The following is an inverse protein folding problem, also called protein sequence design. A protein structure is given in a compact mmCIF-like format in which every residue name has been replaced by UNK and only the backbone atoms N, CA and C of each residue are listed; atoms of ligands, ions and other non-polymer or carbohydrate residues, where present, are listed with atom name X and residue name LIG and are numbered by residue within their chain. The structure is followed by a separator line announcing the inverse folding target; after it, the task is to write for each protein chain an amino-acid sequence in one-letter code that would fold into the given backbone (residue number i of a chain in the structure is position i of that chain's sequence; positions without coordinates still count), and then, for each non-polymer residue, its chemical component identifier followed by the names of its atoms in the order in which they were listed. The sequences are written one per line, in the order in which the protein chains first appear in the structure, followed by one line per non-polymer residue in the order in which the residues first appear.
data_IF_723279784088
#
_entry.id   IF_723279784088
#
_cell.length_a   1.000
_cell.length_b   1.000
_cell.length_c   1.000
_cell.angle_alpha   90.00
_cell.angle_beta   90.00
_cell.angle_gamma   90.00
#
_symmetry.space_group_name_H-M   'P 1'
#
loop_
_entity.id
_entity.type
_entity.pdbx_description
1 polymer ?
#
# COMPACT_ATOMS: atom_id res chain seq x y z
N UNK A 1 -11.84 -10.88 19.34
CA UNK A 1 -10.18 -10.99 19.68
C UNK A 1 -9.83 -9.99 18.85
N UNK A 2 -8.80 -8.59 20.44
CA UNK A 2 -8.08 -7.78 19.43
C UNK A 2 -7.03 -8.48 18.35
N UNK A 3 -6.61 -7.85 17.17
CA UNK A 3 -5.62 -7.96 16.71
C UNK A 3 -4.18 -7.73 17.28
N UNK A 4 -3.77 -8.98 17.78
CA UNK A 4 -1.93 -8.58 18.24
C UNK A 4 -1.18 -8.09 17.24
N UNK A 5 -0.75 -6.83 17.53
CA UNK A 5 -0.08 -6.14 16.25
C UNK A 5 1.90 -6.83 16.37
N UNK A 6 1.68 -7.07 18.20
CA UNK A 6 3.29 -7.47 17.92
C UNK A 6 3.57 -8.96 17.37
N UNK A 7 2.53 -9.75 16.99
CA UNK A 7 2.29 -11.03 16.22
C UNK A 7 2.76 -10.51 14.88
N UNK A 8 2.81 -9.88 14.53
CA UNK A 8 3.05 -9.27 12.70
C UNK A 8 4.53 -8.71 12.90
N UNK A 9 5.34 -9.49 11.98
CA UNK A 9 6.54 -9.18 11.49
C UNK A 9 6.84 -7.76 11.57
N UNK A 10 7.90 -6.59 12.13
CA UNK A 10 8.09 -5.44 12.24
C UNK A 10 6.62 -4.41 12.22
N UNK A 11 5.70 -5.15 13.47
CA UNK A 11 3.78 -4.58 13.17
C UNK A 11 3.59 -4.88 11.96
N UNK A 12 3.64 -5.07 10.87
CA UNK A 12 3.12 -4.81 9.60
C UNK A 12 3.78 -3.92 9.04
N UNK A 13 4.83 -2.46 9.62
CA UNK A 13 5.04 -1.64 9.06
C UNK A 13 6.27 -1.12 8.77
N UNK A 14 7.20 -2.61 7.85
CA UNK A 14 8.96 -2.58 7.67
C UNK A 14 8.72 -1.28 6.30
N UNK A 15 7.58 -1.34 5.80
CA UNK A 15 7.62 -0.51 4.39
C UNK A 15 7.30 0.54 4.42
N UNK A 16 7.31 1.33 6.01
CA UNK A 16 7.13 2.47 6.03
C UNK A 16 8.84 3.11 6.57
N UNK A 17 9.73 2.38 6.28
CA UNK A 17 11.06 2.99 7.15
C UNK A 17 11.91 3.84 6.12
N UNK A 18 11.41 4.13 5.08
CA UNK A 18 12.10 5.35 4.49
C UNK A 18 13.49 4.68 3.58
N UNK A 19 13.57 3.62 3.52
CA UNK A 19 15.27 2.52 3.35
C UNK A 19 15.24 2.69 1.71
N UNK A 20 14.16 2.57 1.00
CA UNK A 20 14.33 2.45 -0.47
C UNK A 20 15.04 3.90 -1.08
N UNK A 21 15.08 3.72 -2.47
CA UNK A 21 15.05 4.44 -3.45
C UNK A 21 14.31 5.56 -3.37
N UNK A 22 14.38 6.72 -4.07
CA UNK A 22 13.41 8.22 -4.05
C UNK A 22 12.44 8.11 -2.73
N UNK A 23 13.04 7.80 -1.40
CA UNK A 23 11.81 7.70 -0.48
C UNK A 23 11.08 8.95 -0.07
N UNK A 24 11.58 9.68 -0.33
CA UNK A 24 11.46 11.27 -0.28
C UNK A 24 10.07 11.68 -1.06
N UNK A 25 9.91 10.76 -1.98
CA UNK A 25 9.01 11.15 -3.74
C UNK A 25 8.25 9.87 -3.44
N UNK A 26 9.10 8.15 -3.39
CA UNK A 26 8.08 7.24 -3.17
C UNK A 26 7.91 6.29 -1.99
N UNK A 27 6.63 6.50 -1.28
CA UNK A 27 6.22 5.73 -0.29
C UNK A 27 6.81 4.11 -0.69
N UNK A 28 6.18 3.79 -1.49
CA UNK A 28 6.25 1.81 -0.96
C UNK A 28 6.26 1.37 -2.68
N UNK A 29 6.82 0.47 -2.71
CA UNK A 29 6.96 -0.16 -4.10
C UNK A 29 6.01 -1.70 -3.52
N UNK A 30 5.21 -2.05 -4.22
CA UNK A 30 3.96 -3.28 -4.09
C UNK A 30 4.13 -3.96 -5.37
N UNK A 31 4.45 -5.32 -5.84
CA UNK A 31 4.37 -6.26 -6.38
C UNK A 31 3.26 -6.89 -5.92
N UNK A 32 2.31 -7.67 -7.02
CA UNK A 32 1.44 -8.83 -6.48
C UNK A 32 0.80 -9.74 -7.76
N UNK A 33 1.09 -10.97 -7.47
CA UNK A 33 0.73 -12.06 -8.05
C UNK A 33 -0.94 -12.73 -8.06
N UNK A 34 -1.64 -12.77 -8.64
CA UNK A 34 -2.87 -13.46 -8.69
C UNK A 34 -3.01 -14.86 -9.31
N UNK A 35 -3.06 -15.73 -8.37
CA UNK A 35 -3.12 -17.20 -8.51
C UNK A 35 -4.51 -17.92 -8.29
N UNK A 36 -4.76 -19.13 -8.90
CA UNK A 36 -5.73 -19.74 -8.64
C UNK A 36 -5.25 -21.80 -8.47
N UNK A 37 -5.76 -21.99 -7.12
CA UNK A 37 -5.77 -23.60 -7.39
C UNK A 37 -6.34 -24.41 -8.36
N UNK A 38 -5.52 -24.97 -8.81
CA UNK A 38 -6.15 -26.32 -10.26
C UNK A 38 -7.05 -27.19 -9.48
N UNK A 39 -7.80 -27.45 -10.08
CA UNK A 39 -9.27 -28.43 -9.30
C UNK A 39 -10.38 -27.80 -8.63
N UNK A 40 -9.83 -26.29 -8.42
CA UNK A 40 -11.03 -25.56 -7.58
C UNK A 40 -11.90 -25.00 -8.59
N UNK A 41 -13.39 -24.58 -8.51
CA UNK A 41 -13.88 -23.66 -8.29
C UNK A 41 -13.57 -22.12 -8.28
N UNK A 42 -13.19 -21.02 -9.15
CA UNK A 42 -12.40 -19.50 -8.60
C UNK A 42 -13.49 -19.12 -7.83
N UNK A 43 -12.92 -19.06 -6.94
CA UNK A 43 -13.58 -17.80 -5.54
C UNK A 43 -15.00 -17.55 -5.68
N UNK A 44 -15.47 -16.19 -6.85
CA UNK A 44 -16.49 -15.80 -7.05
C UNK A 44 -17.71 -16.91 -7.22
N UNK A 45 -17.14 -18.44 -7.39
CA UNK A 45 -18.32 -19.24 -7.82
C UNK A 45 -17.97 -20.84 -7.03
N UNK A 46 -16.80 -20.62 -6.01
CA UNK A 46 -16.82 -21.28 -5.27
C UNK A 46 -17.90 -21.10 -4.02
N UNK A 47 -18.16 -22.76 -3.75
CA UNK A 47 -18.76 -22.71 -2.34
C UNK A 47 -18.02 -22.87 -1.42
N UNK A 48 -18.78 -22.79 -0.05
CA UNK A 48 -17.75 -22.27 1.33
C UNK A 48 -17.05 -23.41 1.52
N UNK A 49 -17.15 -24.62 1.15
CA UNK A 49 -16.84 -25.74 1.33
C UNK A 49 -15.22 -25.80 0.62
N UNK A 50 -15.55 -25.56 -0.46
CA UNK A 50 -14.60 -25.62 -1.24
C UNK A 50 -13.05 -24.27 -0.71
N UNK A 51 -13.91 -22.84 -0.81
CA UNK A 51 -12.88 -22.22 -0.19
C UNK A 51 -12.26 -22.63 1.20
N UNK A 52 -12.50 -23.22 2.10
CA UNK A 52 -12.19 -23.75 3.31
C UNK A 52 -11.13 -25.05 2.45
N UNK A 53 -11.36 -25.91 1.58
CA UNK A 53 -10.45 -26.74 0.93
C UNK A 53 -9.21 -26.04 0.84
N UNK A 54 -9.24 -24.94 -0.27
CA UNK A 54 -8.34 -24.35 -0.15
C UNK A 54 -7.40 -23.84 0.94
N UNK A 55 -8.58 -23.12 1.63
CA UNK A 55 -7.06 -22.64 2.83
C UNK A 55 -6.75 -24.14 3.55
N UNK A 56 -7.33 -25.38 3.61
CA UNK A 56 -6.63 -26.43 4.34
C UNK A 56 -5.07 -26.71 3.93
N UNK A 57 -5.95 -26.56 2.70
CA UNK A 57 -4.53 -27.09 1.12
C UNK A 57 -3.34 -26.34 2.07
N UNK A 58 -3.47 -24.59 1.73
CA UNK A 58 -2.29 -23.70 1.84
C UNK A 58 -1.62 -24.31 3.25
N UNK A 59 -2.56 -23.97 4.03
CA UNK A 59 -2.25 -24.38 5.74
C UNK A 59 -1.26 -25.93 5.66
N UNK A 60 -1.68 -26.69 4.55
CA UNK A 60 -0.67 -27.80 5.25
C UNK A 60 0.69 -27.51 4.02
N UNK A 61 0.52 -26.54 3.55
CA UNK A 61 1.66 -26.40 2.25
C UNK A 61 2.80 -25.04 2.78
N UNK A 62 2.29 -24.25 3.48
CA UNK A 62 2.80 -23.31 4.18
C UNK A 62 3.91 -23.71 5.12
N UNK A 63 4.38 -24.54 5.60
CA UNK A 63 5.33 -25.01 6.75
C UNK A 63 6.54 -25.06 5.39
N UNK A 64 6.34 -25.71 4.78
CA UNK A 64 7.39 -26.35 3.64
C UNK A 64 8.13 -25.30 2.77
N UNK A 65 7.36 -23.77 2.79
CA UNK A 65 7.32 -22.91 1.84
C UNK A 65 8.68 -21.79 2.32
N UNK A 66 9.75 -21.71 1.92
CA UNK A 66 10.72 -21.39 3.13
C UNK A 66 10.30 -19.75 3.34
N UNK A 67 9.63 -18.91 2.69
CA UNK A 67 9.56 -17.60 2.19
C UNK A 67 8.15 -17.47 3.02
N UNK A 68 7.79 -18.39 3.48
CA UNK A 68 6.42 -18.46 4.40
C UNK A 68 7.11 -19.36 6.06
N UNK A 69 8.38 -19.88 6.18
CA UNK A 69 8.29 -20.67 7.40
C UNK A 69 8.05 -19.60 8.61
N UNK A 70 8.24 -18.55 8.61
CA UNK A 70 7.90 -18.01 10.04
C UNK A 70 6.68 -16.51 9.75
N UNK A 71 5.62 -17.29 8.84
CA UNK A 71 4.76 -16.44 8.97
C UNK A 71 3.76 -16.45 9.69
N UNK A 72 2.73 -15.55 10.29
CA UNK A 72 1.67 -15.51 10.54
C UNK A 72 -0.05 -15.60 9.96
N UNK A 73 -0.44 -16.63 10.60
CA UNK A 73 -1.21 -16.55 9.84
C UNK A 73 -3.09 -16.28 10.63
N UNK A 74 -3.12 -15.26 9.95
CA UNK A 74 -4.59 -14.53 10.17
C UNK A 74 -5.77 -14.51 9.83
N UNK A 75 -6.93 -15.57 10.08
CA UNK A 75 -7.97 -15.68 9.91
C UNK A 75 -9.36 -14.39 9.51
N UNK A 76 -8.71 -13.55 8.50
CA UNK A 76 -9.72 -12.75 7.78
C UNK A 76 -11.51 -12.68 8.16
N UNK A 77 -12.03 -14.31 7.90
CA UNK A 77 -13.38 -14.21 8.00
C UNK A 77 -13.91 -14.42 9.60
N UNK A 78 -12.81 -14.63 10.70
CA UNK A 78 -13.12 -14.60 12.36
C UNK A 78 -13.06 -13.65 12.60
N UNK A 79 -12.25 -12.24 12.20
CA UNK A 79 -11.77 -11.17 12.71
C UNK A 79 -13.18 -10.18 12.89
N UNK A 80 -13.22 -9.31 13.75
CA UNK A 80 -14.00 -7.83 13.85
C UNK A 80 -14.09 -6.98 12.59
N UNK A 81 -14.66 -6.52 12.39
CA UNK A 81 -14.14 -5.18 11.22
C UNK A 81 -13.16 -4.40 11.31
N UNK A 82 -13.13 -4.27 12.35
CA UNK A 82 -12.14 -2.85 13.13
C UNK A 82 -10.80 -3.37 13.05
N UNK A 83 -10.60 -4.98 13.66
CA UNK A 83 -9.20 -4.77 13.16
C UNK A 83 -9.07 -5.72 11.51
N UNK A 84 -9.55 -5.45 10.56
CA UNK A 84 -9.96 -6.34 9.45
C UNK A 84 -9.38 -4.61 8.73
N UNK A 85 -9.77 -3.41 9.18
CA UNK A 85 -9.88 -2.18 8.63
C UNK A 85 -8.40 -1.68 9.23
N UNK A 86 -7.82 -2.34 10.31
CA UNK A 86 -6.43 -1.73 10.58
C UNK A 86 -5.75 -2.95 9.86
N UNK A 87 -5.81 -3.93 9.66
CA UNK A 87 -4.78 -4.67 8.39
C UNK A 87 -5.13 -3.85 6.83
N UNK A 88 -6.54 -3.39 6.57
CA UNK A 88 -6.39 -3.08 5.02
C UNK A 88 -5.46 -1.35 4.89
N UNK A 89 -5.31 -0.82 6.02
CA UNK A 89 -4.69 0.60 6.89
C UNK A 89 -3.13 0.47 6.68
N UNK A 90 -2.59 -0.40 6.84
CA UNK A 90 -1.56 -1.13 6.50
C UNK A 90 -1.17 -1.54 6.10
N UNK A 91 -2.20 -1.58 4.24
CA UNK A 91 -1.85 -2.04 3.30
C UNK A 91 -1.96 -3.67 3.32
N UNK A 92 -2.01 -4.79 4.41
CA UNK A 92 -1.16 -5.77 4.25
C UNK A 92 -2.54 -6.49 4.16
N UNK A 93 -3.75 -6.03 3.84
CA UNK A 93 -4.88 -6.66 2.93
C UNK A 93 -5.34 -5.75 1.57
N UNK A 94 -6.20 -6.27 0.98
CA UNK A 94 -7.11 -5.65 0.53
C UNK A 94 -8.67 -4.98 1.20
N UNK A 95 -8.83 -4.23 0.08
CA UNK A 95 -10.07 -3.77 0.07
C UNK A 95 -11.66 -4.76 0.66
N UNK A 96 -11.42 -5.66 -0.84
CA UNK A 96 -12.11 -6.98 -1.11
C UNK A 96 -11.85 -8.09 0.04
N UNK A 97 -10.57 -8.24 0.53
CA UNK A 97 -10.57 -9.22 1.23
C UNK A 97 -11.04 -9.05 2.74
N UNK A 98 -10.64 -7.78 3.18
CA UNK A 98 -10.75 -6.84 4.26
C UNK A 98 -12.68 -7.09 4.61
N UNK A 99 -13.59 -7.23 3.09
CA UNK A 99 -15.12 -7.01 3.38
C UNK A 99 -15.37 -5.42 3.91
N UNK A 100 -14.57 -4.63 3.51
CA UNK A 100 -14.73 -3.41 3.62
C UNK A 100 -15.52 -2.77 2.27
N UNK A 101 -16.15 -3.48 1.32
CA UNK A 101 -16.99 -2.87 -0.02
C UNK A 101 -18.37 -3.68 0.14
N UNK A 102 -19.04 -2.97 0.77
CA UNK A 102 -20.73 -3.84 0.73
C UNK A 102 -21.25 -4.69 -0.50
N UNK A 103 -20.22 -4.70 -1.80
CA UNK A 103 -20.80 -5.23 -2.69
C UNK A 103 -19.52 -6.92 -2.90
N UNK A 104 -18.76 -6.64 -1.69
CA UNK A 104 -18.20 -7.74 -1.53
C UNK A 104 -17.63 -8.38 -0.47
N UNK A 105 -18.65 -8.55 0.52
CA UNK A 105 -18.50 -9.38 1.82
C UNK A 105 -17.34 -10.56 1.93
N UNK A 106 -16.91 -10.54 3.32
CA UNK A 106 -15.64 -11.44 3.76
C UNK A 106 -16.48 -12.45 3.43
N UNK A 107 -15.21 -13.17 2.98
CA UNK A 107 -15.58 -14.61 1.99
C UNK A 107 -15.38 -16.11 3.30
N UNK A 108 -16.04 -17.14 3.34
CA UNK A 108 -15.71 -18.16 4.42
C UNK A 108 -14.25 -18.64 3.88
N UNK A 109 -13.47 -18.94 4.70
CA UNK A 109 -12.14 -19.46 4.59
C UNK A 109 -10.94 -17.89 4.17
N UNK A 110 -11.52 -16.49 4.09
CA UNK A 110 -10.71 -15.59 4.14
C UNK A 110 -9.55 -15.64 4.95
N UNK A 111 -8.51 -15.56 4.36
CA UNK A 111 -7.05 -15.62 5.71
C UNK A 111 -6.05 -14.86 5.07
N UNK A 112 -4.77 -14.39 5.41
CA UNK A 112 -3.83 -13.88 5.23
C UNK A 112 -2.38 -14.49 5.89
N UNK A 113 -1.34 -14.84 5.06
CA UNK A 113 -0.01 -15.31 5.67
C UNK A 113 0.66 -14.34 5.82
N UNK A 114 1.28 -13.53 6.66
CA UNK A 114 2.07 -12.33 6.54
C UNK A 114 3.54 -13.22 7.20
N UNK A 115 4.44 -12.74 6.16
CA UNK A 115 5.78 -12.72 6.50
C UNK A 115 6.38 -11.42 6.21
N UNK A 116 7.93 -11.08 6.50
CA UNK A 116 8.28 -10.16 7.34
C UNK A 116 8.32 -8.94 5.72
N UNK A 117 8.56 -9.73 4.62
CA UNK A 117 8.06 -8.44 3.37
C UNK A 117 7.29 -9.25 1.87
N UNK A 118 6.95 -10.09 2.07
CA UNK A 118 5.98 -10.89 1.51
C UNK A 118 4.93 -11.35 2.34
N UNK A 119 3.59 -11.68 1.73
CA UNK A 119 2.29 -11.57 2.32
C UNK A 119 1.54 -12.47 0.91
N UNK A 120 0.57 -13.72 1.45
CA UNK A 120 -0.52 -14.46 1.02
C UNK A 120 -1.85 -14.06 1.39
N UNK A 121 -2.52 -13.63 0.55
CA UNK A 121 -3.90 -13.46 0.71
C UNK A 121 -4.72 -14.59 -0.16
N UNK A 122 -5.83 -15.31 0.81
CA UNK A 122 -6.81 -16.61 0.34
C UNK A 122 -7.62 -15.72 0.74
N UNK A 123 -8.75 -16.45 -0.85
CA UNK A 123 -10.05 -16.41 -1.16
C UNK A 123 -10.47 -15.00 -1.32
N UNK A 124 -9.78 -14.18 -1.76
CA UNK A 124 -9.84 -13.14 -2.01
C UNK A 124 -10.56 -12.90 -3.12
N UNK A 125 -10.77 -12.15 -4.47
CA UNK A 125 -11.04 -12.32 -5.68
C UNK A 125 -10.54 -13.72 -6.69
N UNK A 126 -9.25 -13.72 -6.35
CA UNK A 126 -8.44 -15.09 -6.63
C UNK A 126 -8.48 -15.90 -5.68
N UNK A 127 -7.94 -17.33 -5.61
CA UNK A 127 -7.81 -18.40 -4.14
C UNK A 127 -6.32 -17.74 -3.58
N UNK A 128 -5.53 -16.95 -4.24
CA UNK A 128 -4.14 -16.83 -3.53
C UNK A 128 -4.32 -15.19 -4.02
N UNK A 129 -3.82 -14.60 -3.86
CA UNK A 129 -2.54 -13.29 -3.61
C UNK A 129 -1.57 -13.12 -3.08
N UNK A 130 -0.38 -12.74 -3.96
CA UNK A 130 1.26 -12.85 -3.44
C UNK A 130 1.45 -11.50 -3.35
N UNK A 131 1.82 -11.29 -2.31
CA UNK A 131 2.33 -9.59 -2.64
C UNK A 131 3.71 -9.58 -2.14
N UNK A 132 4.57 -8.47 -2.30
CA UNK A 132 5.69 -7.59 -1.95
C UNK A 132 5.13 -6.73 -1.77
N UNK A 133 5.79 -6.36 -0.45
CA UNK A 133 5.81 -4.78 0.11
C UNK A 133 7.21 -4.13 0.08
N UNK A 134 7.62 -3.02 -0.21
CA UNK A 134 8.94 -2.60 -0.15
C UNK A 134 8.90 -0.85 0.22
N UNK A 135 9.79 -0.14 0.87
CA UNK A 135 9.78 0.46 1.01
C UNK A 135 10.51 1.60 -0.45
N UNK A 136 10.02 2.74 -0.50
CA UNK A 136 10.74 3.51 -1.98
C UNK A 136 10.70 2.83 -2.66
N UNK A 137 11.07 3.29 -4.03
CA UNK A 137 11.39 2.44 -5.58
C UNK A 137 12.17 1.67 -5.60
N UNK A 138 11.62 0.28 -5.10
CA UNK A 138 12.63 -1.28 -5.21
C UNK A 138 11.57 -2.10 -6.02
N UNK A 139 11.28 -1.94 -7.73
CA UNK A 139 10.49 -2.99 -8.23
C UNK A 139 11.49 -3.89 -8.24
N UNK A 140 12.64 -4.61 -8.51
CA UNK A 140 13.12 -5.49 -8.81
C UNK A 140 13.25 -6.27 -7.71
N UNK A 141 13.65 -5.67 -6.21
CA UNK A 141 13.62 -6.38 -5.11
C UNK A 141 12.36 -6.44 -4.86
N UNK A 142 10.99 -5.87 -5.04
CA UNK A 142 9.54 -6.78 -4.53
C UNK A 142 9.11 -7.75 -5.55
N UNK A 143 9.61 -8.16 -7.08
CA UNK A 143 9.19 -8.76 -8.02
C UNK A 143 10.17 -9.98 -7.16
N UNK A 144 11.60 -9.89 -7.43
CA UNK A 144 12.43 -10.87 -6.77
C UNK A 144 11.62 -11.21 -5.64
N UNK A 145 11.20 -10.73 -4.63
CA UNK A 145 11.01 -11.38 -3.46
C UNK A 145 9.49 -12.29 -3.49
N UNK A 146 8.44 -11.65 -4.71
CA UNK A 146 7.23 -12.48 -4.87
C UNK A 146 7.65 -13.46 -5.83
N UNK A 147 8.48 -13.11 -7.03
CA UNK A 147 8.56 -14.46 -7.99
C UNK A 147 9.24 -15.84 -6.77
N UNK A 148 9.97 -15.50 -5.98
CA UNK A 148 10.98 -16.46 -5.18
C UNK A 148 9.28 -17.77 -4.52
N UNK A 149 8.75 -16.45 -3.74
CA UNK A 149 7.30 -16.92 -3.26
C UNK A 149 6.40 -17.69 -4.08
N UNK A 150 6.06 -17.10 -5.41
CA UNK A 150 5.45 -18.06 -6.88
C UNK A 150 5.61 -19.11 -6.90
N UNK A 151 7.57 -19.34 -6.72
CA UNK A 151 8.03 -20.46 -6.97
C UNK A 151 7.87 -21.41 -6.09
N UNK A 152 7.88 -21.29 -4.87
CA UNK A 152 8.41 -21.62 -3.83
C UNK A 152 7.02 -22.91 -3.54
N UNK A 153 5.68 -22.08 -3.86
CA UNK A 153 4.36 -22.11 -3.07
C UNK A 153 3.77 -23.26 -4.47
N UNK A 154 4.37 -22.61 -5.82
CA UNK A 154 3.98 -23.38 -7.10
C UNK A 154 4.20 -25.02 -6.84
N UNK A 155 5.44 -25.18 -6.37
CA UNK A 155 5.86 -26.55 -5.87
C UNK A 155 5.38 -27.53 -5.03
N UNK A 156 4.55 -27.19 -4.32
CA UNK A 156 3.65 -27.74 -3.53
C UNK A 156 1.88 -27.72 -3.64
N UNK A 157 1.08 -26.21 -4.38
CA UNK A 157 0.36 -26.19 -4.53
C UNK A 157 0.32 -25.58 -6.51
N UNK A 158 -0.60 -26.77 -6.85
CA UNK A 158 -0.13 -26.69 -8.43
C UNK A 158 -1.56 -25.53 -8.57
N UNK A 159 -0.67 -24.62 -9.64
CA UNK A 159 -1.95 -23.30 -9.81
C UNK A 159 -2.42 -23.50 -11.33
N UNK A 160 -3.77 -22.99 -11.35
CA UNK A 160 -4.29 -23.02 -12.67
C UNK A 160 -3.47 -22.16 -13.91
N UNK A 161 -3.36 -22.91 -14.84
CA UNK A 161 -2.33 -22.49 -16.14
C UNK A 161 -2.62 -22.61 -17.24
N UNK A 162 -2.72 -22.66 -18.21
CA UNK A 162 -2.77 -22.84 -19.64
C UNK A 162 -2.03 -22.47 -20.31
N UNK A 163 -1.04 -23.26 -21.57
CA UNK A 163 -0.08 -22.91 -22.03
C UNK A 163 -0.11 -21.56 -23.00
N UNK A 164 -1.27 -21.15 -23.92
CA UNK A 164 -1.55 -20.12 -24.30
C UNK A 164 -1.93 -19.02 -23.63
N UNK A 165 -2.71 -19.15 -22.20
CA UNK A 165 -3.32 -17.66 -22.05
C UNK A 165 -2.30 -17.39 -20.50
N UNK A 166 -1.62 -18.43 -20.07
CA UNK A 166 -1.04 -18.53 -18.90
C UNK A 166 -1.64 -18.46 -17.66
N UNK A 167 -1.09 -17.72 -16.54
CA UNK A 167 -2.36 -17.70 -15.32
C UNK A 167 -3.70 -17.74 -15.14
N UNK A 168 -4.52 -18.37 -14.68
CA UNK A 168 -5.72 -18.53 -15.37
C UNK A 168 -6.27 -17.75 -13.65
N UNK A 169 -7.08 -16.97 -14.16
CA UNK A 169 -7.70 -15.70 -13.15
C UNK A 169 -9.32 -15.41 -13.28
N UNK A 170 -9.82 -15.31 -11.61
CA UNK A 170 -11.25 -14.90 -11.93
C UNK A 170 -11.82 -13.82 -12.93
N UNK A 171 -10.42 -12.74 -12.57
CA UNK A 171 -11.08 -11.62 -13.64
C UNK A 171 -9.98 -11.65 -14.71
N UNK A 172 -11.17 -11.81 -15.87
CA UNK A 172 -9.56 -11.89 -17.03
C UNK A 172 -8.69 -10.90 -17.31
N UNK A 173 -8.89 -9.87 -16.79
CA UNK A 173 -7.49 -8.22 -16.76
C UNK A 173 -6.56 -8.86 -16.01
N UNK A 174 -6.51 -9.72 -15.30
CA UNK A 174 -5.37 -10.42 -14.71
C UNK A 174 -4.64 -11.77 -15.59
N UNK A 175 -5.51 -12.25 -16.01
CA UNK A 175 -5.03 -13.71 -16.76
C UNK A 175 -2.95 -13.36 -17.60
N UNK A 176 -2.90 -14.45 -17.55
CA UNK A 176 -1.82 -14.19 -18.38
C UNK A 176 -0.42 -14.14 -17.55
N UNK A 177 0.29 -13.08 -16.99
CA UNK A 177 1.02 -13.22 -16.17
C UNK A 177 0.45 -13.38 -14.30
N UNK A 178 -0.75 -12.88 -14.78
CA UNK A 178 -1.34 -12.23 -13.14
C UNK A 178 -0.86 -10.93 -12.45
N UNK A 179 0.00 -10.94 -12.90
CA UNK A 179 1.30 -9.29 -12.08
C UNK A 179 0.67 -8.13 -12.18
N UNK A 180 0.55 -7.47 -10.62
CA UNK A 180 -0.06 -5.79 -10.91
C UNK A 180 1.41 -5.44 -10.20
N UNK A 181 2.19 -4.69 -10.96
CA UNK A 181 3.09 -4.08 -10.10
C UNK A 181 2.72 -2.58 -9.84
N UNK A 182 2.98 -2.03 -8.97
CA UNK A 182 2.53 -0.54 -8.64
C UNK A 182 3.60 0.25 -7.46
N UNK A 183 3.63 1.30 -7.76
CA UNK A 183 4.41 2.80 -6.67
C UNK A 183 3.41 3.65 -6.40
N UNK A 184 3.24 3.37 -4.75
CA UNK A 184 2.86 4.76 -4.40
C UNK A 184 3.56 6.10 -4.32
N UNK A 185 3.41 6.88 -4.71
CA UNK A 185 4.42 8.38 -5.07
C UNK A 185 3.52 8.95 -4.87
N UNK A 186 4.52 10.42 -4.39
CA UNK A 186 4.01 11.68 -3.70
C UNK A 186 4.49 12.61 -4.19
N UNK A 187 3.38 13.51 -5.39
CA UNK A 187 3.59 14.43 -6.54
C UNK A 187 3.19 15.59 -6.22
N UNK A 188 3.33 16.79 -5.16
CA UNK A 188 2.97 17.65 -4.56
C UNK A 188 3.62 18.97 -5.50
N UNK A 189 4.93 18.72 -6.43
CA UNK A 189 4.98 19.67 -7.22
C UNK A 189 4.31 19.74 -8.11
N UNK A 190 4.18 18.59 -8.99
CA UNK A 190 3.35 18.64 -9.86
C UNK A 190 2.11 18.79 -10.07
N UNK A 191 1.61 18.56 -9.02
CA UNK A 191 -0.18 19.38 -8.30
C UNK A 191 0.02 20.55 -7.99
N UNK A 192 1.18 21.32 -7.62
CA UNK A 192 1.12 22.88 -7.08
C UNK A 192 1.23 23.65 -8.64
N UNK A 193 2.02 23.17 -9.29
CA UNK A 193 2.22 23.80 -10.61
C UNK A 193 1.22 23.47 -11.96
N UNK A 194 0.44 22.65 -11.68
CA UNK A 194 -0.79 22.10 -12.52
C UNK A 194 -0.32 21.14 -13.57
N UNK A 195 0.62 21.03 -13.26
CA UNK A 195 1.27 19.82 -14.85
C UNK A 195 0.80 18.37 -14.80
N UNK A 196 -0.18 17.95 -12.76
CA UNK A 196 -0.59 16.88 -13.04
C UNK A 196 -1.55 16.46 -13.88
N UNK A 197 -1.96 17.03 -14.22
CA UNK A 197 -2.89 16.05 -15.42
C UNK A 197 -2.45 15.74 -16.74
N UNK A 198 -1.36 16.57 -17.16
CA UNK A 198 -0.93 16.29 -18.29
C UNK A 198 -0.14 14.79 -17.88
N UNK A 199 0.59 14.60 -16.82
CA UNK A 199 1.26 13.41 -16.42
C UNK A 199 0.40 12.70 -16.39
N UNK A 200 -0.54 12.56 -15.50
CA UNK A 200 -1.30 11.30 -15.65
C UNK A 200 -2.28 10.98 -17.14
N UNK A 201 -2.48 11.70 -17.53
CA UNK A 201 -3.06 11.66 -19.08
C UNK A 201 -1.97 10.82 -19.90
N UNK A 202 -0.86 11.49 -19.87
CA UNK A 202 0.45 10.74 -20.19
C UNK A 202 0.66 9.24 -19.37
N UNK A 203 0.46 8.44 -18.47
CA UNK A 203 0.04 7.38 -17.74
C UNK A 203 -0.44 6.51 -18.59
N UNK A 204 -1.60 7.25 -18.68
CA UNK A 204 -3.15 6.06 -19.26
C UNK A 204 -2.46 5.84 -20.63
N UNK A 205 -1.96 6.59 -21.30
CA UNK A 205 -1.52 6.92 -22.84
C UNK A 205 -0.90 5.50 -23.04
N UNK A 206 0.41 5.49 -22.01
CA UNK A 206 1.72 4.53 -22.13
C UNK A 206 0.48 3.11 -21.66
N UNK A 207 -0.73 2.83 -21.29
CA UNK A 207 -1.36 1.54 -20.65
C UNK A 207 -1.21 1.34 -19.24
N UNK A 208 -0.85 2.05 -18.54
CA UNK A 208 -0.64 2.49 -16.64
C UNK A 208 -2.35 3.64 -16.55
N UNK A 209 -1.92 2.78 -15.32
CA UNK A 209 -3.41 3.33 -14.67
C UNK A 209 -2.86 4.27 -13.03
N UNK A 210 -3.80 5.09 -12.72
CA UNK A 210 -3.76 5.98 -11.83
C UNK A 210 -4.89 6.27 -10.69
N UNK A 211 -4.37 5.60 -9.53
CA UNK A 211 -5.59 5.84 -8.40
C UNK A 211 -5.21 6.46 -6.97
N UNK A 212 -5.87 6.74 -5.79
CA UNK A 212 -5.36 7.55 -4.94
C UNK A 212 -4.78 6.06 -3.82
N UNK A 213 -4.33 6.69 -2.57
CA UNK A 213 -3.63 6.05 -1.71
C UNK A 213 -4.40 4.72 -1.52
N UNK A 214 -5.63 4.15 -1.58
CA UNK A 214 -5.97 2.85 -1.15
C UNK A 214 -6.34 2.10 -2.33
N UNK A 215 -5.61 2.45 -3.54
CA UNK A 215 -6.17 1.86 -4.54
C UNK A 215 -7.69 1.94 -5.63
N UNK A 216 -8.50 0.87 -6.00
CA UNK A 216 -9.28 1.12 -6.83
C UNK A 216 -10.86 1.88 -5.72
N UNK A 217 -11.00 2.81 -6.68
CA UNK A 217 -11.83 3.80 -6.05
C UNK A 217 -12.32 4.51 -4.89
N UNK A 218 -10.55 4.80 -4.74
CA UNK A 218 -10.12 5.86 -3.71
C UNK A 218 -9.97 7.18 -4.16
N UNK A 219 -10.35 8.62 -3.56
CA UNK A 219 -10.13 9.91 -3.76
C UNK A 219 -8.51 9.75 -3.49
N UNK A 220 -7.37 10.80 -4.33
CA UNK A 220 -6.25 10.91 -4.45
C UNK A 220 -6.30 11.94 -2.96
N UNK A 221 -5.80 12.20 -1.94
CA UNK A 221 -5.60 12.51 -0.76
C UNK A 221 -3.88 12.69 -0.43
N UNK A 222 -3.61 14.18 -0.06
CA UNK A 222 -2.48 14.54 0.34
C UNK A 222 -1.37 14.37 -0.72
N UNK A 223 -2.05 14.28 -2.06
CA UNK A 223 -1.00 13.60 -3.17
C UNK A 223 -0.54 13.14 -3.21
N UNK A 224 -0.90 11.43 -2.91
CA UNK A 224 -0.56 10.41 -2.76
C UNK A 224 -1.66 9.89 -4.07
N UNK A 225 -0.67 9.04 -5.37
CA UNK A 225 -0.92 8.56 -6.12
C UNK A 225 -0.32 7.37 -6.89
N UNK A 226 -1.32 6.22 -6.48
CA UNK A 226 -0.80 4.64 -6.57
C UNK A 226 -0.46 4.94 -8.58
N UNK A 227 0.47 4.15 -9.22
CA UNK A 227 0.69 3.86 -10.55
C UNK A 227 0.82 2.77 -10.56
N UNK A 228 0.28 1.80 -11.82
CA UNK A 228 0.49 0.59 -11.79
C UNK A 228 0.23 0.30 -13.48
N UNK A 229 0.65 -1.40 -13.38
CA UNK A 229 0.06 -1.64 -14.91
C UNK A 229 -1.60 -1.99 -15.18
N UNK A 230 -1.83 -1.95 -16.18
CA UNK A 230 -3.06 -2.28 -16.68
C UNK A 230 -3.44 -3.64 -17.43
N UNK A 231 -2.81 -4.04 -18.23
CA UNK A 231 -2.47 -5.49 -18.82
C UNK A 231 -1.69 -6.00 -18.43
N UNK A 232 -2.11 -7.55 -18.26
CA UNK A 232 -1.49 -8.76 -18.34
C UNK A 232 -0.95 -9.86 -19.06
N UNK A 233 -1.51 -9.97 -20.17
CA UNK A 233 -1.80 -10.92 -21.14
C UNK A 233 -1.07 -10.27 -22.31
N UNK A 234 0.09 -10.79 -22.65
CA UNK A 234 0.38 -10.84 -23.84
C UNK A 234 2.07 -9.88 -23.92
N UNK A 235 2.30 -10.11 -22.77
CA UNK A 235 3.77 -9.41 -21.71
C UNK A 235 3.95 -10.56 -20.80
N UNK A 236 5.95 -10.27 -20.87
CA UNK A 236 6.19 -11.25 -19.64
C UNK A 236 6.39 -10.07 -18.64
N UNK A 237 6.48 -10.78 -17.11
CA UNK A 237 6.72 -9.81 -16.16
C UNK A 237 7.99 -9.08 -16.42
N UNK A 238 8.83 -9.44 -16.71
CA UNK A 238 9.95 -8.36 -17.05
C UNK A 238 9.80 -7.53 -17.95
N UNK A 239 9.03 -7.54 -18.93
CA UNK A 239 8.30 -6.31 -20.00
C UNK A 239 7.46 -5.43 -19.00
N UNK A 240 6.76 -6.27 -18.32
CA UNK A 240 5.65 -5.30 -17.43
C UNK A 240 6.47 -4.46 -16.44
N UNK A 241 7.28 -5.18 -15.68
CA UNK A 241 8.09 -4.24 -14.73
C UNK A 241 9.01 -3.61 -15.38
N UNK A 242 9.73 -3.67 -16.42
CA UNK A 242 10.78 -2.84 -16.85
C UNK A 242 10.05 -1.72 -17.31
N UNK A 243 9.03 -1.47 -18.26
CA UNK A 243 7.81 -0.60 -18.29
C UNK A 243 7.84 0.22 -17.31
N UNK A 244 7.35 0.11 -16.34
CA UNK A 244 6.72 0.44 -14.94
C UNK A 244 8.07 1.32 -14.41
N UNK A 245 9.11 0.68 -14.20
CA UNK A 245 10.65 1.40 -14.16
C UNK A 245 10.95 2.46 -14.86
N UNK A 246 10.70 2.38 -15.83
CA UNK A 246 10.86 3.52 -16.80
C UNK A 246 9.78 4.96 -17.05
N UNK A 247 8.81 4.43 -16.53
CA UNK A 247 7.75 5.64 -16.84
C UNK A 247 7.81 5.99 -15.25
N UNK A 248 7.87 5.61 -14.26
CA UNK A 248 8.11 6.20 -12.62
C UNK A 248 9.34 7.07 -12.72
N UNK A 249 10.72 6.52 -13.12
CA UNK A 249 11.60 7.07 -13.17
C UNK A 249 11.47 8.38 -13.90
N UNK A 250 10.68 8.90 -15.10
CA UNK A 250 10.26 9.70 -15.70
C UNK A 250 9.34 10.70 -14.94
N UNK A 251 8.66 9.72 -14.11
CA UNK A 251 7.62 10.94 -13.24
C UNK A 251 8.20 11.19 -12.13
N UNK A 252 9.26 10.93 -11.27
CA UNK A 252 9.88 10.86 -10.33
C UNK A 252 10.78 12.04 -10.84
N UNK A 253 11.04 12.31 -12.31
CA UNK A 253 11.98 13.49 -12.60
C UNK A 253 11.37 14.64 -12.88
N UNK A 254 9.87 14.54 -13.45
CA UNK A 254 8.81 15.50 -13.27
C UNK A 254 8.69 16.33 -12.27
N UNK A 255 8.32 15.30 -10.90
CA UNK A 255 8.45 15.84 -9.78
C UNK A 255 9.40 16.52 -9.53
N UNK A 256 10.65 16.32 -9.21
CA UNK A 256 12.16 17.07 -8.90
C UNK A 256 11.70 18.39 -9.97
N UNK A 257 11.58 18.35 -11.24
CA UNK A 257 11.55 19.58 -11.66
C UNK A 257 10.82 20.62 -11.26
N UNK A 258 8.95 20.22 -10.93
CA UNK A 258 8.37 21.14 -10.44
C UNK A 258 8.71 21.59 -9.24
N UNK A 259 9.25 20.71 -8.59
CA UNK A 259 9.57 21.67 -6.93
C UNK A 259 11.16 22.62 -7.44
N UNK A 260 11.79 22.00 -8.06
CA UNK A 260 12.77 22.78 -8.28
C UNK A 260 12.18 24.61 -9.05
N UNK A 261 11.42 24.33 -9.56
CA UNK A 261 10.33 25.67 -10.46
C UNK A 261 9.54 25.94 -9.15
N UNK A 262 9.48 25.18 -8.48
CA UNK A 262 8.66 26.08 -7.60
C UNK A 262 9.19 26.64 -6.28
N UNK A 263 10.46 26.19 -6.11
CA UNK A 263 11.30 27.18 -5.27
C UNK A 263 12.20 28.15 -5.71
N UNK A 264 12.44 27.99 -7.10
CA UNK A 264 12.72 29.17 -7.98
C UNK A 264 11.57 30.64 -8.48
N UNK A 265 10.22 30.26 -8.42
CA UNK A 265 9.41 30.84 -8.91
C UNK A 265 8.53 32.02 -7.67
N UNK A 266 8.61 30.72 -6.76
CA UNK A 266 7.33 31.41 -5.94
C UNK A 266 8.13 31.04 -4.41
N UNK A 267 9.47 30.81 -4.04
CA UNK A 267 10.41 30.07 -3.03
C UNK A 267 9.37 30.54 -1.84
N UNK A 268 9.23 32.24 -1.48
CA UNK A 268 8.57 32.63 -0.19
C UNK A 268 7.12 32.46 0.08
N UNK A 269 6.08 32.18 -0.84
CA UNK A 269 5.45 31.47 -1.16
C UNK A 269 4.92 29.94 -0.66
N UNK A 270 5.93 29.38 -1.34
CA UNK A 270 5.58 27.84 -0.85
C UNK A 270 6.51 27.29 0.58
N UNK A 271 7.34 28.49 0.91
CA UNK A 271 7.56 27.89 2.03
C UNK A 271 6.64 28.45 3.16
N UNK A 272 6.17 29.94 3.14
CA UNK A 272 5.31 30.35 4.25
C UNK A 272 4.27 29.64 4.43
N UNK A 273 3.66 28.88 3.07
CA UNK A 273 2.48 27.64 3.07
C UNK A 273 3.36 26.49 3.83
N UNK A 274 4.20 25.82 3.42
CA UNK A 274 5.14 24.85 4.17
C UNK A 274 4.92 24.95 5.63
N UNK A 275 5.39 25.90 6.02
CA UNK A 275 5.09 26.13 7.48
C UNK A 275 4.09 26.42 7.90
N UNK A 276 3.36 27.00 7.70
CA UNK A 276 2.19 26.85 8.21
C UNK A 276 0.75 25.84 8.31
N UNK A 277 1.23 24.56 7.41
CA UNK A 277 1.07 23.33 7.97
C UNK A 277 1.50 22.65 8.74
N UNK A 278 3.10 22.60 9.48
CA UNK A 278 4.08 22.14 10.06
C UNK A 278 3.64 22.48 11.03
N UNK A 279 3.07 24.13 11.29
CA UNK A 279 2.44 25.18 12.57
C UNK A 279 1.19 24.62 12.99
N UNK A 280 0.28 24.38 11.96
CA UNK A 280 -0.77 23.66 11.98
C UNK A 280 -1.37 22.29 13.12
N UNK A 281 -0.16 21.05 12.03
CA UNK A 281 0.14 19.81 12.38
C UNK A 281 0.74 20.27 14.39
N UNK A 282 1.79 20.93 14.44
CA UNK A 282 2.86 20.82 15.60
C UNK A 282 1.53 21.67 16.87
N UNK A 283 0.65 22.22 16.38
CA UNK A 283 -0.59 22.94 17.26
C UNK A 283 -2.19 22.79 17.24
N UNK A 284 -2.62 21.92 16.09
CA UNK A 284 -4.17 21.72 15.82
C UNK A 284 -4.57 20.86 17.24
N UNK A 285 -5.76 20.84 18.15
CA UNK A 285 -6.16 20.01 18.63
C UNK A 285 -7.09 19.30 18.35
N UNK A 286 -7.78 19.08 17.12
CA UNK A 286 -8.43 18.50 16.61
C UNK A 286 -7.96 18.75 14.96
N UNK A 287 -7.76 17.62 14.47
CA UNK A 287 -7.76 17.38 13.06
C UNK A 287 -8.51 16.08 12.00
N UNK A 288 -9.39 16.73 11.07
CA UNK A 288 -9.81 15.59 9.87
C UNK A 288 -8.91 14.68 9.57
N UNK A 289 -9.15 13.83 8.81
CA UNK A 289 -8.29 13.03 8.03
C UNK A 289 -8.11 13.76 6.87
N UNK A 290 -8.39 14.38 6.23
CA UNK A 290 -8.43 14.86 5.06
C UNK A 290 -7.57 15.67 5.37
N UNK A 291 -7.75 16.86 6.38
CA UNK A 291 -6.91 18.02 6.93
C UNK A 291 -5.19 17.39 7.26
N UNK A 292 -5.20 16.29 7.76
CA UNK A 292 -4.60 15.76 8.36
C UNK A 292 -3.42 15.25 7.20
N UNK A 293 -4.05 14.59 6.31
CA UNK A 293 -3.05 14.02 5.08
C UNK A 293 -2.83 15.05 4.10
N UNK A 294 -3.49 16.16 3.62
CA UNK A 294 -2.59 17.09 3.19
C UNK A 294 -2.03 18.36 3.95
N UNK A 295 -1.84 18.54 5.22
CA UNK A 295 -0.74 19.27 6.08
C UNK A 295 0.46 18.56 6.46
N UNK A 296 0.24 16.41 5.72
CA UNK A 296 1.72 16.07 6.40
C UNK A 296 2.07 16.01 4.44
N UNK A 297 1.53 16.00 3.86
CA UNK A 297 1.93 16.35 2.26
C UNK A 297 2.65 18.01 2.16
N UNK A 298 1.94 18.64 2.85
CA UNK A 298 2.94 19.82 2.79
C UNK A 298 4.69 19.55 3.22
N UNK A 299 4.22 19.51 4.60
CA UNK A 299 5.72 18.72 5.54
C UNK A 299 6.32 17.85 4.84
N UNK A 300 5.90 16.90 3.95
CA UNK A 300 7.23 16.22 3.36
C UNK A 300 7.85 16.77 2.73
N UNK A 301 7.00 17.54 1.58
CA UNK A 301 7.58 18.28 0.64
C UNK A 301 8.63 19.35 0.98
N UNK A 302 8.27 20.16 2.29
CA UNK A 302 8.74 21.02 3.02
C UNK A 302 10.19 19.73 3.79
N UNK A 303 10.16 19.02 3.93
CA UNK A 303 11.36 17.81 4.41
C UNK A 303 12.04 17.45 3.38
N UNK A 304 11.47 16.93 2.10
CA UNK A 304 12.26 16.91 0.69
C UNK A 304 13.09 17.97 0.08
N UNK A 305 12.20 19.07 0.12
CA UNK A 305 12.81 20.71 -0.01
C UNK A 305 14.40 21.46 0.63
N UNK A 306 14.48 20.81 1.94
CA UNK A 306 15.28 20.71 3.08
C UNK A 306 14.62 22.01 3.73
N UNK A 307 13.44 22.44 3.46
CA UNK A 307 13.14 24.00 4.62
C UNK A 307 12.69 23.60 6.17
N UNK A 308 12.20 21.98 5.77
CA UNK A 308 12.01 21.53 7.29
C UNK A 308 13.41 20.35 7.45
N UNK A 309 14.40 21.01 8.73
CA UNK A 309 15.46 19.98 9.67
C UNK A 309 14.76 19.04 10.60
N UNK A 310 15.14 17.90 10.95
CA UNK A 310 14.91 17.69 12.24
C UNK A 310 13.59 16.60 12.36
N UNK A 311 13.40 16.54 10.96
CA UNK A 311 12.31 15.58 11.18
C UNK A 311 11.94 14.68 9.74
N UNK A 312 12.19 13.31 10.11
CA UNK A 312 12.61 12.16 9.22
C UNK A 312 11.29 11.45 8.30
N UNK A 313 11.80 11.23 7.22
CA UNK A 313 10.21 10.68 6.33
C UNK A 313 9.92 9.88 6.68
N UNK A 314 10.94 9.15 7.36
CA UNK A 314 9.75 7.87 8.17
C UNK A 314 8.92 8.17 9.15
N UNK A 315 9.31 9.00 10.17
CA UNK A 315 8.02 9.29 10.85
C UNK A 315 6.79 10.07 10.33
N UNK A 316 6.53 10.89 9.01
CA UNK A 316 5.87 11.34 8.31
C UNK A 316 5.11 10.31 7.72
N UNK A 317 5.87 9.00 7.23
CA UNK A 317 4.90 8.04 6.72
C UNK A 317 4.18 6.82 7.53
N UNK A 318 5.07 6.81 9.04
CA UNK A 318 4.21 6.61 9.98
C UNK A 318 3.09 7.77 10.11
N UNK A 319 2.80 8.85 10.56
CA UNK A 319 2.03 9.76 10.83
C UNK A 319 0.74 9.35 9.70
N UNK A 320 0.96 9.08 8.13
CA UNK A 320 0.57 8.90 7.33
C UNK A 320 -0.68 7.75 7.12
N UNK A 321 0.00 6.46 7.88
CA UNK A 321 -0.95 5.79 8.00
C UNK A 321 -1.13 5.27 9.76
N UNK A 322 -0.27 5.80 10.79
CA UNK A 322 -1.18 5.50 11.74
C UNK A 322 -1.98 6.47 12.58
N UNK A 323 -2.01 7.71 12.25
CA UNK A 323 -2.78 8.65 12.03
C UNK A 323 -4.71 8.15 11.63
N UNK A 324 -4.75 7.25 11.12
CA UNK A 324 -6.10 6.30 10.62
C UNK A 324 -7.37 6.17 11.70
N UNK A 325 -8.43 6.08 11.13
CA UNK A 325 -8.97 5.97 12.45
C UNK A 325 -9.47 4.30 12.99
N UNK A 326 -8.92 3.38 12.29
CA UNK A 326 -8.52 1.89 12.94
C UNK A 326 -7.35 1.93 13.97
N UNK A 327 -6.05 2.51 13.17
CA UNK A 327 -5.06 2.56 14.25
C UNK A 327 -5.37 3.78 15.63
N UNK A 328 -6.36 4.77 15.60
CA UNK A 328 -7.06 5.38 16.46
C UNK A 328 -7.22 4.69 17.53
N UNK A 329 -8.37 3.71 17.00
CA UNK A 329 -9.68 3.23 17.44
C UNK A 329 -8.85 1.85 18.71
N UNK A 330 -7.86 0.93 17.63
CA UNK A 330 -6.80 0.61 18.18
C UNK A 330 -6.08 0.77 19.46
N UNK A 331 -5.68 1.93 19.45
CA UNK A 331 -4.38 3.14 20.51
C UNK A 331 -5.70 3.07 21.62
N UNK A 332 -6.42 3.92 21.54
CA UNK A 332 -7.61 3.92 22.50
C UNK A 332 -8.31 2.59 23.26
N UNK A 333 -8.23 1.56 22.66
CA UNK A 333 -8.98 0.60 22.72
C UNK A 333 -10.23 0.22 22.90
N UNK A 334 -10.59 1.43 21.76
CA UNK A 334 -12.18 1.21 21.67
C UNK A 334 -12.70 1.79 20.52
N UNK A 335 -13.96 2.01 20.13
CA UNK A 335 -14.40 3.08 18.77
C UNK A 335 -14.30 4.20 18.78
N UNK A 336 -14.19 5.26 18.43
CA UNK A 336 -14.36 7.05 18.44
C UNK A 336 -15.08 7.11 17.43
N UNK A 337 -15.82 7.85 17.83
CA UNK A 337 -17.08 8.63 16.88
C UNK A 337 -15.72 9.82 15.82
N UNK A 338 -16.57 10.62 15.12
CA UNK A 338 -15.21 11.16 14.05
C UNK A 338 -15.03 12.52 14.63
N UNK A 339 -15.31 13.01 15.49
CA UNK A 339 -14.76 14.39 16.68
C UNK A 339 -13.98 13.89 17.30
N UNK A 340 -13.97 12.43 17.92
CA UNK A 340 -13.64 11.78 18.85
C UNK A 340 -11.76 11.20 18.34
N UNK A 341 -12.14 11.00 16.79
CA UNK A 341 -10.86 10.55 15.84
C UNK A 341 -10.13 11.74 15.83
N UNK A 342 -11.14 13.04 14.87
CA UNK A 342 -10.28 14.28 15.11
C UNK A 342 -8.98 14.71 15.99
N UNK A 343 -10.01 14.81 17.51
CA UNK A 343 -8.60 14.69 18.70
C UNK A 343 -7.90 13.64 18.76
N UNK A 344 -8.38 12.69 18.90
CA UNK A 344 -7.18 11.31 18.98
C UNK A 344 -5.87 11.52 18.01
N UNK A 345 -6.22 11.88 16.72
CA UNK A 345 -5.34 12.43 15.24
C UNK A 345 -4.37 13.17 15.88
N UNK A 346 -4.81 14.48 16.19
CA UNK A 346 -3.77 15.61 16.49
C UNK A 346 -3.43 15.59 17.52
N UNK A 347 -4.00 15.12 18.95
CA UNK A 347 -3.20 14.44 19.65
C UNK A 347 -1.71 13.13 19.35
N UNK A 348 -1.97 12.53 18.21
CA UNK A 348 -1.20 11.74 18.01
C UNK A 348 -0.03 12.16 17.48
N UNK A 349 -0.07 13.17 16.04
CA UNK A 349 0.29 13.96 15.29
C UNK A 349 1.67 15.31 16.22
N UNK A 350 0.89 15.62 17.49
CA UNK A 350 2.03 16.47 18.25
C UNK A 350 2.81 15.87 18.95
N UNK A 351 2.64 14.32 19.42
CA UNK A 351 3.16 13.61 19.95
C UNK A 351 4.60 12.82 19.67
N UNK A 352 4.13 12.93 18.21
CA UNK A 352 4.74 12.24 17.22
C UNK A 352 6.29 13.05 17.11
N UNK A 353 5.52 14.71 16.37
CA UNK A 353 6.48 16.07 16.08
C UNK A 353 7.32 16.38 17.48
N UNK A 354 6.81 16.37 18.61
CA UNK A 354 7.68 16.90 19.49
C UNK A 354 8.72 16.21 19.86
N UNK A 355 8.70 14.16 19.71
CA UNK A 355 9.79 13.56 20.06
C UNK A 355 10.82 13.53 18.93
N UNK A 356 10.39 14.25 17.60
CA UNK A 356 11.71 14.49 16.49
C UNK A 356 12.21 15.61 16.59
N UNK A 357 11.58 16.81 17.19
CA UNK A 357 11.77 17.97 17.12
C UNK A 357 12.22 18.45 18.46
N UNK A 358 12.54 17.46 19.67
CA UNK A 358 13.45 17.94 20.92
C UNK A 358 15.02 18.45 20.86
N UNK A 359 15.69 17.40 19.72
CA UNK A 359 16.80 17.62 19.14
C UNK A 359 17.79 19.03 18.86
N UNK A 360 16.86 20.11 18.89
CA UNK A 360 17.04 21.43 18.50
C UNK A 360 16.76 22.49 19.60
N UNK A 361 17.94 21.87 20.81
CA UNK A 361 17.33 23.11 21.48
C UNK A 361 18.91 23.62 22.18
#
# INVERSE_FOLDING_TARGET
MTLDLSLLPDGGASWLDASGDHADIVLSTRIRLARNVDGYAFTGRARDGERLRVLAQLRDAVPNVPSLARSVLLRVDEMPSTDRLLLHERHLVSKELAGLDAQHPVRSGAAVFLADDVGVMVNEEDHLRLQALRSGFEPAAAYAAVERLDRELGGRVPFAFHPEFGFLTACPTNTGTGMRASVLIHLPGLVLTKEIAKVLSGLQQMGLTYRGLYGEGSEVVGNFFQISNQTTLGRSEDELLDHLMRVVRHVIEREEEARRVLLRDAGYIIEDKLWRAYGTLRYARSLSFDEAMNYLSGVRLAVGLKLISGLSVYTLNKLLIFSQSAHLAYAEGRTLTDSEAGVARARFVRQALATEGGSQG
#
